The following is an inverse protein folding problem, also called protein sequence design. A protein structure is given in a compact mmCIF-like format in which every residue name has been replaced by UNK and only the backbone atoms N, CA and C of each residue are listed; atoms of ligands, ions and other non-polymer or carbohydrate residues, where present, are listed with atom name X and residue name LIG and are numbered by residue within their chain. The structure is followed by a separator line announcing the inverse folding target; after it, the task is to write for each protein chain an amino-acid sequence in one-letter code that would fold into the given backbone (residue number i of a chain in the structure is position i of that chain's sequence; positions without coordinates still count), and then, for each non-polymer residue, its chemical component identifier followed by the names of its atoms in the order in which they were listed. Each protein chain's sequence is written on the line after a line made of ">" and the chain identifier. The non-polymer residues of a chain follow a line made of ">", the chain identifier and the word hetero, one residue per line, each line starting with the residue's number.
data_IF_049558119176
#
_entry.id   IF_049558119176
#
_cell.length_a   1.000
_cell.length_b   1.000
_cell.length_c   1.000
_cell.angle_alpha   90.00
_cell.angle_beta   90.00
_cell.angle_gamma   90.00
#
_symmetry.space_group_name_H-M   'P 1'
#
loop_
_entity.id
_entity.type
_entity.pdbx_description
1 polymer ?
#
# COMPACT_ATOMS: atom_id res chain seq x y z
N UNK A 1 3.96 17.96 -18.21
CA UNK A 1 3.22 16.85 -19.08
C UNK A 1 2.46 16.17 -18.95
N UNK A 2 1.03 16.42 -18.35
CA UNK A 2 -0.03 15.61 -17.76
C UNK A 2 -0.11 14.53 -19.02
N UNK A 3 0.41 13.30 -18.73
CA UNK A 3 -0.35 12.03 -19.65
C UNK A 3 -1.03 11.33 -19.22
N UNK A 4 -2.04 11.15 -20.28
CA UNK A 4 -3.14 10.45 -20.11
C UNK A 4 -3.44 9.29 -19.82
N UNK A 5 -4.36 8.39 -19.11
CA UNK A 5 -3.95 7.05 -18.58
C UNK A 5 -4.40 6.55 -19.56
N UNK A 6 -3.64 5.70 -20.56
CA UNK A 6 -3.70 4.35 -21.16
C UNK A 6 -3.16 3.20 -20.68
N UNK A 7 -3.96 1.77 -20.52
CA UNK A 7 -3.23 0.82 -19.61
C UNK A 7 -1.55 0.44 -20.29
N UNK A 8 -1.64 0.97 -21.50
CA UNK A 8 0.24 0.99 -22.15
C UNK A 8 0.99 2.24 -21.38
N UNK A 9 0.30 2.77 -21.12
CA UNK A 9 1.40 4.00 -20.17
C UNK A 9 2.01 3.20 -18.77
N UNK A 10 1.13 2.37 -18.35
CA UNK A 10 1.09 2.28 -17.21
C UNK A 10 2.28 0.86 -17.06
N UNK A 11 2.35 0.07 -18.04
CA UNK A 11 3.39 -0.84 -18.43
C UNK A 11 4.28 -0.24 -18.35
N UNK A 12 4.87 0.53 -19.63
CA UNK A 12 5.88 1.23 -20.00
C UNK A 12 6.47 2.24 -18.74
N UNK A 13 5.43 2.45 -17.46
CA UNK A 13 6.08 3.08 -15.99
C UNK A 13 6.82 2.48 -15.47
N UNK A 14 6.25 1.38 -15.59
CA UNK A 14 5.89 -0.17 -13.98
C UNK A 14 7.89 -0.06 -14.46
N UNK A 15 8.04 -0.43 -15.79
CA UNK A 15 9.15 -0.65 -16.13
C UNK A 15 10.21 0.21 -15.92
N UNK A 16 9.88 1.38 -16.15
CA UNK A 16 10.67 2.40 -15.94
C UNK A 16 10.99 2.45 -14.42
N UNK A 17 10.29 2.93 -14.04
CA UNK A 17 10.68 2.50 -12.49
C UNK A 17 11.45 1.75 -12.17
N UNK A 18 11.30 0.12 -12.45
CA UNK A 18 11.98 -1.06 -11.52
C UNK A 18 13.45 -0.49 -12.60
N UNK A 19 13.92 -0.44 -13.71
CA UNK A 19 14.79 -0.26 -14.35
C UNK A 19 15.37 0.96 -13.52
N UNK A 20 14.66 2.36 -13.05
CA UNK A 20 15.58 2.97 -12.29
C UNK A 20 15.90 3.09 -10.85
N UNK A 21 15.07 2.22 -10.10
CA UNK A 21 15.41 1.75 -9.09
C UNK A 21 16.91 0.48 -9.17
N UNK A 22 16.51 -0.43 -9.74
CA UNK A 22 17.85 -1.41 -10.68
C UNK A 22 19.13 -0.31 -10.79
N UNK A 23 18.56 0.99 -11.47
CA UNK A 23 20.54 2.01 -11.58
C UNK A 23 20.47 2.45 -10.90
N UNK A 24 20.14 2.78 -9.80
CA UNK A 24 19.92 3.57 -8.67
C UNK A 24 20.93 2.43 -7.58
N UNK A 25 20.01 1.55 -7.02
CA UNK A 25 20.96 0.62 -6.28
C UNK A 25 22.03 0.09 -6.82
N UNK A 26 22.42 -0.42 -8.17
CA UNK A 26 23.45 -1.03 -8.79
C UNK A 26 25.10 0.23 -8.79
N UNK A 27 24.56 1.17 -8.94
CA UNK A 27 25.83 2.11 -8.64
C UNK A 27 25.78 3.31 -8.00
N UNK A 28 26.35 3.80 -7.38
CA UNK A 28 26.72 4.67 -6.64
C UNK A 28 26.54 6.09 -6.47
N UNK A 29 27.64 6.01 -8.14
CA UNK A 29 27.92 7.41 -8.94
C UNK A 29 26.18 7.42 -9.70
N UNK A 30 25.82 8.89 -9.45
CA UNK A 30 24.95 9.34 -9.98
C UNK A 30 24.71 9.57 -11.57
N UNK A 31 25.96 9.99 -11.87
CA UNK A 31 26.00 10.57 -13.70
C UNK A 31 26.13 9.32 -14.23
N UNK A 32 26.65 8.37 -13.40
CA UNK A 32 26.75 7.26 -14.51
C UNK A 32 25.70 6.27 -14.49
N UNK A 33 24.73 6.02 -13.25
CA UNK A 33 23.39 5.44 -13.27
C UNK A 33 22.66 6.34 -13.65
N UNK A 34 22.76 7.64 -14.36
CA UNK A 34 21.55 7.98 -15.09
C UNK A 34 22.15 8.11 -16.40
N UNK A 35 23.18 7.75 -16.24
CA UNK A 35 23.67 7.42 -18.12
C UNK A 35 23.25 6.34 -18.43
N UNK A 36 23.09 5.22 -17.54
CA UNK A 36 22.53 3.63 -18.01
C UNK A 36 21.42 4.03 -17.82
N UNK A 37 20.23 4.64 -17.07
CA UNK A 37 18.96 4.61 -17.33
C UNK A 37 18.27 5.12 -18.14
N UNK A 38 19.33 6.19 -18.50
CA UNK A 38 18.81 7.12 -19.99
C UNK A 38 18.81 6.45 -21.60
N UNK A 39 20.05 5.27 -21.35
CA UNK A 39 20.11 4.29 -22.49
C UNK A 39 19.15 3.33 -22.66
N UNK A 40 18.64 3.43 -21.29
CA UNK A 40 17.52 2.07 -22.03
C UNK A 40 16.36 2.55 -21.81
N UNK A 41 16.20 3.82 -21.45
CA UNK A 41 14.46 4.52 -21.22
C UNK A 41 13.20 4.30 -23.07
N UNK A 42 14.48 4.72 -24.28
CA UNK A 42 13.86 4.17 -25.44
C UNK A 42 13.59 2.52 -25.80
N UNK A 43 14.13 2.09 -25.13
CA UNK A 43 13.89 0.57 -25.39
C UNK A 43 12.95 -0.11 -24.19
N UNK A 44 12.43 0.59 -22.97
CA UNK A 44 11.21 -0.21 -21.84
C UNK A 44 10.30 1.49 -21.69
N UNK A 45 10.39 1.90 -22.55
CA UNK A 45 9.34 2.89 -23.14
C UNK A 45 9.09 3.38 -24.05
N UNK A 46 9.23 2.80 -24.88
CA UNK A 46 9.24 3.39 -26.65
C UNK A 46 7.94 4.22 -26.93
N UNK A 47 6.52 3.64 -26.19
CA UNK A 47 5.29 4.69 -26.56
C UNK A 47 5.83 5.91 -26.04
N UNK A 48 6.10 6.22 -24.88
CA UNK A 48 6.36 7.32 -23.93
C UNK A 48 7.73 8.15 -24.83
N UNK A 49 8.67 7.25 -25.54
CA UNK A 49 9.68 8.71 -26.35
C UNK A 49 9.21 8.61 -27.14
N UNK A 50 8.27 8.04 -28.26
CA UNK A 50 7.38 8.44 -29.41
C UNK A 50 6.64 10.13 -28.94
N UNK A 51 6.42 9.95 -28.01
CA UNK A 51 5.25 11.16 -27.59
C UNK A 51 6.23 12.37 -27.03
N UNK A 52 7.76 12.45 -27.03
CA UNK A 52 8.01 13.12 -27.02
C UNK A 52 8.55 14.51 -28.19
N UNK A 53 8.90 15.53 -27.42
CA UNK A 53 9.71 16.44 -28.49
C UNK A 53 10.72 15.95 -29.54
N UNK A 54 11.11 16.08 -30.67
CA UNK A 54 11.98 15.53 -31.46
C UNK A 54 13.65 16.12 -30.69
N UNK A 55 14.80 15.15 -30.95
CA UNK A 55 16.38 15.48 -30.35
C UNK A 55 16.03 15.19 -28.67
N UNK A 56 17.10 14.73 -28.37
CA UNK A 56 17.60 14.18 -27.07
C UNK A 56 17.49 14.86 -25.75
N UNK A 57 17.29 15.87 -25.88
CA UNK A 57 16.91 16.96 -24.96
C UNK A 57 15.80 16.65 -23.46
N UNK A 58 14.86 16.43 -24.70
CA UNK A 58 13.29 15.87 -24.07
C UNK A 58 13.47 15.00 -23.05
N UNK A 59 14.13 13.52 -23.78
CA UNK A 59 14.32 12.66 -23.45
C UNK A 59 15.62 12.67 -21.88
N UNK A 60 16.87 13.30 -21.91
CA UNK A 60 17.34 13.98 -21.37
C UNK A 60 17.04 14.27 -20.11
N UNK A 61 16.03 15.31 -19.98
CA UNK A 61 15.27 16.40 -19.31
C UNK A 61 14.30 14.94 -18.41
N UNK A 62 13.45 14.29 -19.36
CA UNK A 62 12.79 13.22 -18.45
C UNK A 62 13.49 12.61 -17.80
N UNK A 63 14.53 11.82 -18.62
CA UNK A 63 15.50 10.70 -17.46
C UNK A 63 16.01 11.21 -16.47
N UNK A 64 16.36 12.71 -16.36
CA UNK A 64 17.33 13.25 -15.22
C UNK A 64 16.01 13.43 -14.29
N UNK A 65 14.82 13.85 -14.58
CA UNK A 65 13.81 14.05 -13.40
C UNK A 65 13.26 12.75 -12.83
N UNK A 66 13.03 12.16 -13.76
CA UNK A 66 12.58 10.27 -13.00
C UNK A 66 13.70 10.25 -11.84
N UNK A 67 15.01 9.94 -12.65
CA UNK A 67 15.89 9.07 -11.89
C UNK A 67 16.52 10.17 -10.50
N UNK A 68 16.62 11.39 -10.52
CA UNK A 68 16.39 11.89 -9.27
C UNK A 68 15.48 11.76 -8.43
N UNK A 69 14.12 11.72 -8.67
CA UNK A 69 12.88 11.45 -7.91
C UNK A 69 13.30 10.14 -7.32
N UNK A 70 13.44 9.01 -8.12
CA UNK A 70 13.93 7.62 -7.68
C UNK A 70 14.94 7.90 -6.60
N UNK A 71 16.27 8.65 -6.71
CA UNK A 71 16.87 8.32 -6.02
C UNK A 71 16.77 9.45 -4.85
N UNK A 72 16.12 9.69 -4.48
CA UNK A 72 15.47 10.80 -3.42
C UNK A 72 14.98 9.80 -2.58
N UNK A 73 14.00 8.73 -3.02
CA UNK A 73 13.18 8.22 -2.55
C UNK A 73 13.42 6.55 -2.17
N UNK A 74 14.29 6.15 -3.01
CA UNK A 74 14.78 4.46 -3.06
C UNK A 74 15.75 4.29 -1.59
N UNK A 75 14.62 3.50 -0.74
CA UNK A 75 15.56 3.05 0.37
C UNK A 75 16.76 2.17 -0.11
N UNK A 76 18.01 2.21 0.45
CA UNK A 76 19.24 1.69 -0.18
C UNK A 76 19.61 0.81 0.82
N UNK A 77 20.32 -0.59 0.44
CA UNK A 77 20.85 -1.87 1.35
C UNK A 77 22.24 -0.98 1.99
N UNK A 78 23.05 -0.38 1.05
CA UNK A 78 24.15 -0.01 0.74
C UNK A 78 24.30 1.49 1.69
N UNK A 79 23.28 1.69 2.55
CA UNK A 79 22.86 3.46 3.01
C UNK A 79 21.99 3.38 3.63
N UNK A 80 22.34 2.07 4.58
CA UNK A 80 21.24 1.92 6.05
C UNK A 80 19.86 2.22 5.66
N UNK A 81 19.97 1.88 4.21
CA UNK A 81 18.09 1.46 4.31
C UNK A 81 17.81 3.11 4.04
N UNK A 82 18.49 3.70 4.15
CA UNK A 82 17.97 5.54 3.58
C UNK A 82 17.83 5.70 2.31
N UNK A 83 17.50 6.72 1.29
CA UNK A 83 17.42 7.43 -0.13
C UNK A 83 19.18 8.27 0.67
N UNK A 84 19.76 8.69 -0.65
CA UNK A 84 20.85 9.75 -0.95
C UNK A 84 19.93 10.82 -1.85
N UNK A 85 19.56 11.62 -1.43
CA UNK A 85 19.22 12.91 -2.00
C UNK A 85 19.87 13.36 -2.53
N UNK A 86 20.12 13.82 -3.54
CA UNK A 86 20.77 14.37 -5.10
C UNK A 86 20.59 15.65 -4.84
N UNK A 87 21.77 16.49 -4.78
CA UNK A 87 21.77 18.36 -4.51
C UNK A 87 21.00 18.74 -5.36
N UNK A 88 20.41 20.08 -5.11
CA UNK A 88 19.85 20.66 -6.02
C UNK A 88 20.81 21.08 -7.19
N UNK A 89 20.62 21.29 -8.52
CA UNK A 89 21.57 21.47 -9.35
C UNK A 89 21.13 23.35 -9.35
N UNK A 90 22.48 23.65 -9.39
CA UNK A 90 22.74 25.52 -9.78
C UNK A 90 21.77 25.80 -10.86
N UNK A 91 21.19 26.83 -10.35
CA UNK A 91 20.11 27.11 -12.00
C UNK A 91 20.72 27.90 -12.93
N UNK A 92 21.82 28.48 -13.13
CA UNK A 92 22.53 28.72 -14.06
C UNK A 92 24.01 27.59 -14.56
N UNK A 93 24.19 27.05 -13.61
CA UNK A 93 25.03 25.87 -13.75
C UNK A 93 25.06 25.10 -14.92
N UNK A 94 26.09 24.04 -15.44
CA UNK A 94 25.67 23.25 -16.67
C UNK A 94 24.61 22.13 -15.89
N UNK A 95 23.47 21.70 -17.07
CA UNK A 95 22.53 21.31 -16.36
C UNK A 95 22.91 19.20 -16.60
N UNK A 96 22.55 19.13 -15.04
CA UNK A 96 23.39 17.26 -14.77
C UNK A 96 22.41 16.25 -15.49
N UNK A 97 21.62 16.36 -16.65
CA UNK A 97 21.44 15.81 -17.61
C UNK A 97 22.50 15.43 -18.38
N UNK A 98 23.65 16.32 -18.64
CA UNK A 98 24.67 16.29 -19.72
C UNK A 98 24.30 16.39 -21.36
N UNK A 99 23.45 17.32 -21.04
CA UNK A 99 22.74 18.24 -22.03
C UNK A 99 24.22 19.63 -22.65
N UNK A 100 24.68 19.81 -21.85
CA UNK A 100 25.67 21.39 -21.41
C UNK A 100 24.68 22.41 -21.50
N UNK A 101 23.86 23.03 -21.66
CA UNK A 101 23.16 23.67 -21.27
C UNK A 101 22.79 24.23 -20.06
N UNK A 102 22.41 25.56 -19.78
CA UNK A 102 22.51 26.13 -18.41
C UNK A 102 21.23 25.26 -18.01
N UNK A 103 20.97 24.90 -16.27
CA UNK A 103 19.91 23.78 -16.05
C UNK A 103 18.64 24.71 -15.96
N UNK A 104 18.27 25.88 -15.83
CA UNK A 104 17.19 26.75 -16.15
C UNK A 104 16.02 26.78 -17.39
N UNK A 105 17.59 26.20 -18.06
CA UNK A 105 17.03 25.86 -19.58
C UNK A 105 16.46 25.02 -20.07
N UNK A 106 16.82 23.82 -19.45
CA UNK A 106 16.72 21.99 -19.87
C UNK A 106 15.98 21.87 -19.25
N UNK A 107 16.66 21.11 -17.89
CA UNK A 107 15.85 20.29 -16.73
C UNK A 107 14.65 21.45 -15.65
N UNK A 108 15.13 22.67 -15.85
CA UNK A 108 14.84 23.58 -14.44
C UNK A 108 13.17 23.34 -15.07
N UNK A 109 12.26 24.05 -16.48
CA UNK A 109 11.22 23.55 -16.48
C UNK A 109 10.43 22.35 -15.83
N UNK A 110 11.14 21.18 -15.62
CA UNK A 110 11.06 20.07 -14.98
C UNK A 110 10.62 19.63 -13.91
N UNK A 111 11.32 21.02 -12.95
CA UNK A 111 11.74 20.44 -11.38
C UNK A 111 10.49 20.91 -11.00
N UNK A 112 10.24 19.88 -9.71
CA UNK A 112 9.09 19.43 -8.91
C UNK A 112 7.74 19.06 -9.70
N UNK A 113 8.32 18.75 -11.12
CA UNK A 113 7.29 17.45 -11.75
C UNK A 113 8.00 16.11 -11.28
N UNK A 114 6.74 15.28 -10.69
CA UNK A 114 7.17 14.20 -10.58
C UNK A 114 6.36 12.88 -11.67
N UNK A 115 7.16 12.95 -12.56
CA UNK A 115 6.99 12.22 -14.02
C UNK A 115 6.41 11.07 -14.51
N UNK A 116 6.86 10.25 -13.11
CA UNK A 116 6.46 8.82 -13.24
C UNK A 116 5.67 8.04 -12.10
N UNK A 117 5.32 8.86 -11.07
CA UNK A 117 4.78 8.70 -9.77
C UNK A 117 4.12 9.42 -9.18
N UNK A 118 2.51 9.51 -8.59
CA UNK A 118 1.75 11.05 -7.40
C UNK A 118 2.09 9.90 -6.07
N UNK A 119 1.08 10.69 -5.37
CA UNK A 119 0.51 10.24 -3.80
C UNK A 119 0.19 8.74 -4.05
N UNK A 120 0.55 8.01 -3.24
CA UNK A 120 0.52 6.50 -3.10
C UNK A 120 1.69 5.44 -3.82
N UNK A 121 1.87 5.70 -5.10
CA UNK A 121 3.35 5.09 -4.92
C UNK A 121 4.78 4.69 -4.42
N UNK A 122 4.88 3.18 -3.91
CA UNK A 122 5.74 2.57 -2.95
C UNK A 122 6.90 2.28 -4.00
N UNK A 123 8.02 2.93 -3.86
CA UNK A 123 9.16 2.37 -4.42
C UNK A 123 9.87 1.28 -3.70
N UNK A 124 9.51 1.37 -2.92
CA UNK A 124 10.33 0.12 -1.82
C UNK A 124 9.56 -1.53 -2.32
N UNK A 125 8.56 -1.82 -3.11
CA UNK A 125 8.38 -2.71 -3.82
C UNK A 125 9.52 -3.20 -5.09
N UNK A 126 9.55 -2.69 -5.90
CA UNK A 126 10.64 -2.56 -6.76
C UNK A 126 12.15 -2.87 -6.34
N UNK A 127 12.54 -2.29 -4.74
CA UNK A 127 13.16 -2.60 -4.40
C UNK A 127 13.56 -3.85 -3.61
N UNK A 128 12.74 -4.26 -3.35
CA UNK A 128 12.55 -5.98 -2.82
C UNK A 128 12.83 -6.62 -3.43
N UNK A 129 12.19 -6.74 -4.75
CA UNK A 129 12.39 -7.65 -6.17
C UNK A 129 13.80 -7.40 -6.84
N UNK A 130 14.73 -7.10 -5.73
CA UNK A 130 16.25 -6.99 -6.50
C UNK A 130 16.43 -8.13 -5.39
N UNK A 131 15.91 -8.89 -4.34
CA UNK A 131 16.10 -10.03 -3.63
C UNK A 131 15.39 -11.04 -3.40
N UNK A 132 15.95 -11.85 -3.92
CA UNK A 132 15.37 -13.36 -3.85
C UNK A 132 14.53 -13.32 -2.04
N UNK A 133 13.14 -13.90 -2.58
CA UNK A 133 12.26 -14.04 -1.63
C UNK A 133 12.74 -14.59 0.14
N UNK A 134 13.70 -15.59 -0.22
CA UNK A 134 14.30 -15.75 1.06
C UNK A 134 15.04 -15.25 1.80
N UNK A 135 15.44 -13.82 1.30
CA UNK A 135 15.99 -13.30 1.75
C UNK A 135 15.39 -12.11 2.62
N UNK A 136 13.82 -12.00 2.45
CA UNK A 136 12.87 -10.80 3.10
C UNK A 136 12.92 -10.88 4.80
N UNK A 137 13.21 -12.35 5.43
CA UNK A 137 13.21 -12.40 6.98
C UNK A 137 13.88 -11.83 6.98
N UNK A 138 15.56 -11.35 6.50
CA UNK A 138 16.59 -10.80 6.79
C UNK A 138 16.39 -8.91 6.64
N UNK A 139 15.41 -8.46 6.05
CA UNK A 139 14.95 -7.18 6.21
C UNK A 139 15.03 -6.63 7.20
N UNK A 140 16.22 -4.76 7.39
CA UNK A 140 15.39 -4.07 8.65
C UNK A 140 14.30 -3.55 9.03
N UNK A 141 13.09 -4.38 9.32
CA UNK A 141 11.56 -3.92 9.33
C UNK A 141 12.00 -2.84 10.42
N UNK A 142 12.84 -2.54 10.76
CA UNK A 142 13.40 -1.61 11.91
C UNK A 142 13.26 -0.27 11.41
N UNK A 143 14.03 0.15 10.10
CA UNK A 143 13.88 1.14 9.51
C UNK A 143 13.33 1.22 8.27
N UNK A 144 12.40 0.47 7.86
CA UNK A 144 11.52 0.33 7.22
C UNK A 144 10.10 0.56 7.69
N UNK A 145 9.19 1.83 7.14
CA UNK A 145 7.84 1.74 7.52
C UNK A 145 6.81 0.62 7.01
N UNK A 146 6.35 0.34 8.20
CA UNK A 146 5.24 -0.99 8.55
C UNK A 146 4.26 -0.85 7.44
N UNK A 147 3.59 0.82 7.25
CA UNK A 147 2.87 0.89 6.41
C UNK A 147 2.62 1.12 5.25
N UNK A 148 4.11 1.51 4.72
CA UNK A 148 4.91 1.22 3.35
C UNK A 148 4.32 -0.41 3.06
N UNK A 149 5.09 -1.11 3.65
CA UNK A 149 5.32 -2.67 3.69
C UNK A 149 4.15 -3.28 3.53
N UNK A 150 3.19 -3.10 4.23
CA UNK A 150 1.68 -3.05 3.90
C UNK A 150 1.43 -3.14 2.61
N UNK A 151 1.27 -1.93 2.29
CA UNK A 151 1.09 -1.05 1.01
C UNK A 151 1.70 -2.21 -0.57
N UNK A 152 2.40 -2.77 -0.09
CA UNK A 152 3.50 -2.90 -1.01
C UNK A 152 3.20 -4.72 -0.86
N UNK A 153 2.65 -5.18 -0.15
CA UNK A 153 2.37 -6.80 -0.02
C UNK A 153 0.71 -6.22 -0.54
N UNK A 154 -0.05 -5.60 -0.39
CA UNK A 154 -1.32 -5.41 -1.26
C UNK A 154 -1.35 -5.13 -2.60
N UNK A 155 -0.37 -4.34 -2.82
CA UNK A 155 -0.51 -4.31 -4.10
C UNK A 155 -0.31 -5.48 -4.96
N UNK A 156 1.60 -6.78 -4.44
CA UNK A 156 1.27 -7.72 -4.57
C UNK A 156 0.13 -8.67 -4.54
N UNK A 157 -0.80 -8.56 -3.54
CA UNK A 157 -1.79 -9.70 -3.79
C UNK A 157 -2.47 -9.47 -5.01
N UNK A 158 -2.91 -7.94 -4.88
CA UNK A 158 -3.79 -7.83 -6.54
C UNK A 158 -3.13 -8.36 -8.15
N UNK A 159 -1.96 -8.59 -7.45
CA UNK A 159 -0.89 -8.59 -9.38
C UNK A 159 -0.88 -10.59 -8.69
N UNK A 160 -1.40 -11.27 -7.88
CA UNK A 160 -1.32 -12.76 -7.69
C UNK A 160 0.08 -13.09 -7.28
N UNK A 161 0.61 -12.57 -6.53
CA UNK A 161 1.99 -12.52 -5.36
C UNK A 161 1.97 -12.64 -4.23
N UNK A 162 1.28 -14.14 -3.69
CA UNK A 162 0.84 -14.06 -2.60
C UNK A 162 1.72 -14.50 -1.51
N UNK A 163 3.01 -15.55 -2.08
CA UNK A 163 4.05 -15.95 -1.77
C UNK A 163 5.32 -15.10 -1.06
N UNK A 164 4.85 -13.98 -1.73
CA UNK A 164 6.29 -13.41 -1.55
C UNK A 164 5.54 -12.00 -0.57
N UNK A 165 3.88 -11.64 -0.12
CA UNK A 165 3.29 -11.30 0.67
C UNK A 165 3.27 -11.95 1.54
N UNK A 166 3.10 -13.19 2.24
CA UNK A 166 3.45 -13.54 2.81
C UNK A 166 5.00 -13.93 3.53
N UNK A 167 6.06 -13.90 2.80
CA UNK A 167 7.08 -14.00 3.05
C UNK A 167 7.74 -12.58 3.57
N UNK A 168 7.02 -11.78 3.25
CA UNK A 168 7.74 -10.19 3.77
C UNK A 168 7.24 -9.94 4.81
N UNK A 169 5.51 -10.25 5.25
CA UNK A 169 4.90 -9.94 6.23
C UNK A 169 4.94 -10.81 7.37
N UNK A 170 4.80 -11.80 7.34
CA UNK A 170 5.77 -13.23 8.08
C UNK A 170 6.44 -12.41 9.48
N UNK A 171 7.86 -12.17 9.33
CA UNK A 171 9.01 -11.55 9.71
C UNK A 171 8.62 -10.37 10.20
N UNK A 172 7.79 -9.62 9.68
CA UNK A 172 7.60 -8.16 9.97
C UNK A 172 6.77 -8.20 10.83
N UNK A 173 5.48 -8.83 11.50
CA UNK A 173 4.67 -9.26 12.13
C UNK A 173 4.75 -10.67 13.31
N UNK A 174 6.19 -11.15 13.69
CA UNK A 174 6.62 -12.11 14.03
C UNK A 174 6.68 -11.78 15.83
N UNK A 175 6.93 -10.66 16.04
CA UNK A 175 6.87 -10.07 17.67
C UNK A 175 5.78 -9.14 18.02
N UNK A 176 4.96 -9.55 18.03
CA UNK A 176 3.39 -9.17 18.54
C UNK A 176 3.64 -8.11 19.72
N UNK A 177 4.27 -8.47 20.85
CA UNK A 177 4.60 -7.57 21.84
C UNK A 177 5.44 -6.15 21.37
N UNK A 178 5.96 -5.89 20.23
CA UNK A 178 6.79 -4.85 19.43
C UNK A 178 5.73 -4.05 18.66
N UNK A 179 4.51 -4.49 18.30
CA UNK A 179 3.86 -4.19 17.53
C UNK A 179 2.88 -2.76 17.41
N UNK A 180 2.93 -2.02 16.84
CA UNK A 180 1.63 -0.82 17.09
C UNK A 180 0.52 -0.60 16.26
N UNK A 181 0.04 0.10 15.93
CA UNK A 181 -1.04 0.84 15.01
C UNK A 181 -0.73 1.05 13.72
N UNK A 182 0.54 1.22 13.62
CA UNK A 182 1.13 1.37 11.90
C UNK A 182 0.88 -0.09 11.47
N UNK A 183 1.17 -1.10 11.85
CA UNK A 183 1.26 -2.70 11.87
C UNK A 183 -0.58 -3.03 11.47
N UNK A 184 -0.96 -2.61 11.38
CA UNK A 184 -2.47 -2.86 10.95
C UNK A 184 -3.05 -3.05 9.81
N UNK A 185 -2.15 -2.28 9.02
CA UNK A 185 -2.48 -2.83 7.45
C UNK A 185 -1.65 -4.16 7.28
N UNK A 186 -1.03 -3.80 7.94
CA UNK A 186 0.00 -5.43 7.30
C UNK A 186 -0.37 -6.35 8.02
N UNK A 187 -0.56 -6.47 8.72
CA UNK A 187 -1.75 -7.51 9.49
C UNK A 187 -3.09 -7.75 9.01
N UNK A 188 -3.73 -7.08 8.60
CA UNK A 188 -4.49 -7.28 7.91
C UNK A 188 -4.46 -7.99 6.37
N UNK A 189 -3.60 -7.24 5.52
CA UNK A 189 -2.82 -7.62 4.06
C UNK A 189 -2.44 -9.61 4.35
N UNK A 190 -1.42 -9.67 5.38
CA UNK A 190 -1.59 -10.94 5.65
C UNK A 190 -2.58 -12.22 6.02
N UNK A 191 -3.41 -11.56 6.97
CA UNK A 191 -4.68 -12.62 7.25
C UNK A 191 -5.69 -12.50 5.65
N UNK A 192 -5.71 -11.85 4.80
CA UNK A 192 -6.12 -12.11 3.40
C UNK A 192 -5.46 -12.82 2.80
N UNK A 193 -3.77 -12.98 2.99
CA UNK A 193 -3.09 -13.69 1.97
C UNK A 193 -3.08 -14.88 1.98
N UNK A 194 -3.18 -15.02 3.57
CA UNK A 194 -3.74 -16.70 4.35
C UNK A 194 -4.79 -17.37 4.08
N UNK A 195 -5.79 -16.19 3.71
CA UNK A 195 -7.61 -16.47 3.30
C UNK A 195 -6.91 -17.27 1.65
N UNK A 196 -6.56 -16.83 0.65
CA UNK A 196 -6.25 -16.44 -0.99
C UNK A 196 -5.26 -17.87 -0.95
N UNK A 197 -4.50 -18.31 0.44
CA UNK A 197 -4.09 -19.34 -0.07
C UNK A 197 -4.01 -20.55 0.76
N UNK A 198 -5.30 -20.29 1.41
CA UNK A 198 -6.26 -21.74 1.93
C UNK A 198 -5.24 -22.28 3.13
N UNK A 199 -4.36 -21.23 3.94
CA UNK A 199 -3.71 -21.29 5.30
C UNK A 199 -4.34 -20.82 6.30
N UNK A 200 -5.85 -21.86 6.80
CA UNK A 200 -6.84 -21.21 7.61
C UNK A 200 -6.19 -21.67 9.12
N UNK A 201 -5.26 -22.68 9.40
CA UNK A 201 -4.54 -22.50 10.49
C UNK A 201 -3.63 -21.28 10.89
N UNK A 202 -2.88 -21.01 9.78
CA UNK A 202 -1.94 -19.88 9.92
C UNK A 202 -2.33 -18.58 10.55
N UNK A 203 -3.59 -18.32 9.50
CA UNK A 203 -4.46 -17.63 10.06
C UNK A 203 -5.04 -17.22 11.03
N UNK A 204 -5.82 -18.37 11.63
CA UNK A 204 -6.28 -18.50 13.07
C UNK A 204 -5.14 -17.81 14.08
N UNK A 205 -3.98 -18.33 14.08
CA UNK A 205 -2.84 -18.50 15.11
C UNK A 205 -2.43 -16.88 14.81
N UNK A 206 -2.44 -16.66 13.80
CA UNK A 206 -2.09 -14.81 13.55
C UNK A 206 -3.17 -13.92 14.46
N UNK A 207 -4.68 -14.05 13.78
CA UNK A 207 -5.12 -13.43 14.85
C UNK A 207 -5.49 -13.51 16.12
N UNK A 208 -5.06 -14.96 16.69
CA UNK A 208 -5.55 -15.26 17.94
C UNK A 208 -3.89 -14.28 18.88
N UNK A 209 -2.94 -14.53 18.12
CA UNK A 209 -1.72 -13.72 18.76
C UNK A 209 -1.87 -12.07 18.78
N UNK A 210 -2.83 -11.46 17.98
CA UNK A 210 -2.81 -10.34 17.72
C UNK A 210 -3.69 -9.69 18.69
N UNK A 211 -4.64 -10.40 18.84
CA UNK A 211 -5.77 -10.23 20.23
C UNK A 211 -5.46 -10.54 21.86
N UNK A 212 -3.67 -10.87 21.68
CA UNK A 212 -3.22 -10.80 23.27
C UNK A 212 -2.11 -9.72 22.77
N UNK A 213 -2.42 -8.66 21.39
CA UNK A 213 -1.01 -7.06 21.93
C UNK A 213 -1.48 -6.30 22.57
N UNK A 214 -0.51 -5.74 23.31
CA UNK A 214 -0.84 -4.48 24.15
C UNK A 214 -1.63 -3.68 23.33
N UNK A 215 -1.17 -2.67 22.35
CA UNK A 215 -1.78 -2.12 21.56
C UNK A 215 -3.04 -2.47 21.15
N UNK A 216 -4.05 -1.74 21.42
CA UNK A 216 -5.60 -1.23 21.28
C UNK A 216 -5.51 -1.24 19.69
N UNK A 217 -5.22 -0.93 18.85
CA UNK A 217 -5.82 -0.65 17.18
C UNK A 217 -5.64 -2.65 16.92
N UNK A 218 -4.53 -2.92 16.88
CA UNK A 218 -4.33 -4.24 16.83
C UNK A 218 -5.07 -5.35 17.62
N UNK A 219 -5.32 -4.86 18.37
CA UNK A 219 -6.37 -6.11 18.95
C UNK A 219 -7.55 -5.95 18.82
N UNK A 220 -8.29 -4.72 18.56
CA UNK A 220 -9.43 -4.55 17.97
C UNK A 220 -9.62 -5.00 16.59
N UNK A 221 -8.70 -4.48 15.82
CA UNK A 221 -8.43 -5.44 14.62
C UNK A 221 -8.62 -7.00 14.83
N UNK A 222 -7.77 -7.57 15.32
CA UNK A 222 -7.70 -8.96 15.53
C UNK A 222 -9.13 -9.48 16.01
N UNK A 223 -9.81 -8.77 17.05
CA UNK A 223 -10.78 -9.58 17.93
C UNK A 223 -12.41 -9.28 16.42
N UNK A 224 -11.80 -8.02 15.41
CA UNK A 224 -13.15 -8.31 14.32
C UNK A 224 -12.90 -9.29 13.00
N UNK A 225 -12.17 -9.46 12.95
CA UNK A 225 -11.43 -10.87 12.09
C UNK A 225 -11.53 -11.91 12.74
N UNK A 226 -11.64 -12.39 14.16
CA UNK A 226 -11.89 -13.50 15.00
C UNK A 226 -13.26 -13.72 14.57
N UNK A 227 -14.15 -12.54 14.86
CA UNK A 227 -15.37 -12.52 14.53
C UNK A 227 -16.12 -13.02 13.48
N UNK A 228 -15.73 -12.66 12.52
CA UNK A 228 -15.74 -12.77 11.22
C UNK A 228 -15.67 -14.30 10.94
N UNK A 229 -14.46 -15.02 10.93
CA UNK A 229 -13.50 -16.52 11.25
C UNK A 229 -14.55 -16.88 12.01
N UNK A 230 -15.33 -16.90 13.28
CA UNK A 230 -16.23 -17.66 13.80
C UNK A 230 -17.31 -17.65 13.16
N UNK A 231 -18.01 -16.81 12.49
CA UNK A 231 -19.50 -16.60 11.82
C UNK A 231 -19.46 -17.59 10.41
N UNK A 232 -18.07 -17.07 9.95
CA UNK A 232 -17.62 -17.95 8.46
C UNK A 232 -17.94 -19.84 9.02
N UNK A 233 -17.20 -20.19 10.26
CA UNK A 233 -17.30 -21.94 11.06
C UNK A 233 -19.07 -21.75 11.37
N UNK A 234 -19.75 -20.76 11.68
CA UNK A 234 -20.92 -21.25 12.30
C UNK A 234 -20.98 -20.91 13.68
N UNK A 235 -20.05 -20.61 13.77
CA UNK A 235 -20.07 -20.00 15.65
C UNK A 235 -20.57 -19.13 16.32
N UNK A 236 -21.84 -18.98 15.87
CA UNK A 236 -22.53 -17.88 15.84
C UNK A 236 -22.39 -16.61 17.58
N UNK A 237 -22.43 -17.96 18.70
CA UNK A 237 -22.73 -17.33 19.88
C UNK A 237 -21.16 -17.56 20.30
N UNK A 238 -19.69 -17.83 19.97
CA UNK A 238 -18.81 -17.39 20.04
C UNK A 238 -18.69 -15.81 19.59
N UNK A 239 -19.12 -15.68 17.96
CA UNK A 239 -18.89 -14.86 17.10
C UNK A 239 -19.47 -13.22 18.22
N UNK A 240 -20.67 -13.75 18.77
CA UNK A 240 -21.45 -12.46 19.62
C UNK A 240 -20.82 -11.98 20.74
N UNK A 241 -20.50 -13.24 21.50
CA UNK A 241 -19.75 -13.17 22.68
C UNK A 241 -18.63 -12.27 22.52
N UNK A 242 -17.30 -12.46 21.34
CA UNK A 242 -16.57 -11.78 21.11
C UNK A 242 -16.25 -10.48 20.34
N UNK A 243 -17.75 -10.11 19.97
CA UNK A 243 -18.18 -9.02 19.30
C UNK A 243 -18.62 -8.18 20.93
N UNK A 244 -19.25 -8.70 21.88
CA UNK A 244 -19.54 -7.84 23.27
C UNK A 244 -18.39 -7.23 23.57
N UNK A 245 -17.30 -8.51 23.78
CA UNK A 245 -16.09 -7.90 24.25
C UNK A 245 -15.38 -6.86 23.30
N UNK A 246 -15.24 -7.05 22.05
CA UNK A 246 -14.71 -5.88 21.85
C UNK A 246 -15.46 -4.57 21.34
N UNK A 247 -16.34 -4.64 21.49
CA UNK A 247 -17.41 -3.10 22.06
C UNK A 247 -17.56 -2.66 23.16
N UNK A 248 -16.99 -3.64 24.12
CA UNK A 248 -16.46 -2.97 25.41
C UNK A 248 -15.46 -2.47 25.68
N UNK A 249 -14.23 -3.00 24.99
CA UNK A 249 -13.18 -2.16 24.83
C UNK A 249 -12.66 -1.56 24.19
N UNK A 250 -13.77 -0.90 22.65
CA UNK A 250 -13.71 -0.06 21.76
C UNK A 250 -15.13 0.52 21.36
N UNK A 251 -15.86 1.15 22.48
CA UNK A 251 -17.41 1.70 21.86
C UNK A 251 -17.14 2.12 20.91
N UNK A 252 -16.64 3.31 20.74
CA UNK A 252 -16.73 4.35 19.48
C UNK A 252 -15.96 3.91 18.28
N UNK A 253 -15.07 2.95 17.88
CA UNK A 253 -14.73 2.63 16.85
C UNK A 253 -16.08 2.16 15.35
N UNK A 254 -15.50 2.72 15.03
CA UNK A 254 -16.23 3.04 13.51
C UNK A 254 -16.57 1.37 13.16
N UNK A 255 -15.63 0.22 13.25
CA UNK A 255 -15.38 -0.54 12.29
C UNK A 255 -16.52 -1.77 12.99
N UNK A 256 -16.94 -1.78 14.28
CA UNK A 256 -18.03 -2.21 14.78
C UNK A 256 -19.37 -1.93 14.30
N UNK A 257 -19.81 -1.21 13.74
CA UNK A 257 -20.98 -0.89 12.72
C UNK A 257 -20.66 -2.15 11.71
N UNK A 258 -20.19 -1.59 11.07
CA UNK A 258 -20.04 -2.96 10.05
C UNK A 258 -20.19 -4.15 10.33
N UNK A 259 -19.25 -4.40 11.28
CA UNK A 259 -19.02 -6.43 12.11
C UNK A 259 -20.38 -6.51 12.75
N UNK A 260 -20.85 -5.64 13.09
CA UNK A 260 -22.47 -6.29 13.73
C UNK A 260 -23.49 -6.49 13.00
N UNK A 261 -23.59 -5.73 12.15
CA UNK A 261 -23.91 -5.67 10.46
C UNK A 261 -23.88 -6.77 9.83
N UNK A 262 -22.69 -7.59 9.58
CA UNK A 262 -21.80 -8.44 8.43
C UNK A 262 -22.52 -9.72 9.87
N UNK A 263 -22.71 -10.10 11.06
CA UNK A 263 -22.81 -10.55 11.87
C UNK A 263 -24.11 -11.13 12.11
N UNK A 264 -25.30 -9.90 11.94
CA UNK A 264 -26.62 -10.26 11.67
C UNK A 264 -27.31 -11.07 10.32
N UNK A 265 -26.44 -10.26 8.71
CA UNK A 265 -26.74 -10.28 7.75
C UNK A 265 -25.96 -11.65 7.54
N UNK A 266 -25.14 -12.43 8.24
CA UNK A 266 -24.57 -13.76 8.25
C UNK A 266 -25.96 -14.78 8.59
N UNK A 267 -26.62 -14.46 9.35
CA UNK A 267 -27.26 -15.34 10.29
C UNK A 267 -29.18 -14.99 9.81
N UNK A 268 -29.16 -14.45 8.68
CA UNK A 268 -30.42 -14.35 8.11
C UNK A 268 -31.23 -13.09 9.03
N UNK A 269 -30.74 -12.06 9.93
CA UNK A 269 -31.59 -11.76 10.60
C UNK A 269 -31.57 -10.49 9.97
N UNK A 270 -32.22 -10.14 8.82
CA UNK A 270 -31.57 -8.82 7.90
C UNK A 270 -32.59 -7.76 8.45
N UNK A 271 -33.82 -7.94 9.33
CA UNK A 271 -34.66 -7.03 9.68
C UNK A 271 -33.67 -6.25 10.75
N UNK A 272 -33.23 -6.77 11.91
CA UNK A 272 -32.31 -6.49 13.09
C UNK A 272 -31.24 -5.93 12.47
N UNK A 273 -30.52 -5.98 11.47
CA UNK A 273 -29.51 -5.54 10.53
C UNK A 273 -29.75 -3.84 10.52
N UNK A 274 -31.20 -4.20 9.96
CA UNK A 274 -30.99 -2.26 9.54
C UNK A 274 -31.58 -1.58 10.11
N UNK A 275 -32.30 -2.21 11.68
CA UNK A 275 -32.14 -1.31 12.54
C UNK A 275 -30.92 -1.02 13.38
N UNK A 276 -30.06 -2.33 13.24
CA UNK A 276 -28.26 -1.05 13.82
C UNK A 276 -27.68 -0.68 12.72
N UNK A 277 -27.59 -0.81 11.56
CA UNK A 277 -27.40 0.26 10.19
C UNK A 277 -28.03 1.49 10.98
N UNK A 278 -29.52 1.74 11.23
CA UNK A 278 -29.84 3.00 10.84
C UNK A 278 -29.38 3.28 12.79
N UNK A 279 -29.30 3.12 13.60
CA UNK A 279 -28.43 3.49 14.95
C UNK A 279 -26.95 3.93 14.62
N UNK A 280 -26.62 3.10 13.99
CA UNK A 280 -24.78 3.32 13.78
C UNK A 280 -24.77 4.58 12.89
N UNK A 281 -25.39 4.22 11.62
CA UNK A 281 -25.23 5.52 11.23
C UNK A 281 -25.56 7.19 11.63
N UNK A 282 -26.45 6.87 12.75
CA UNK A 282 -27.19 8.25 13.63
C UNK A 282 -25.72 8.81 14.79
N UNK A 283 -25.29 7.44 15.22
CA UNK A 283 -24.39 6.96 16.27
C UNK A 283 -22.62 8.25 15.41
N UNK A 284 -22.79 7.22 14.54
CA UNK A 284 -21.33 7.17 13.82
C UNK A 284 -20.96 9.18 13.33
N UNK A 285 -22.53 9.77 12.44
CA UNK A 285 -22.45 10.75 12.59
C UNK A 285 -22.30 12.15 13.49
N UNK A 286 -22.82 11.70 14.77
CA UNK A 286 -22.49 12.00 16.36
C UNK A 286 -20.99 12.41 16.30
N UNK A 287 -20.54 10.87 16.44
CA UNK A 287 -19.19 10.51 16.81
C UNK A 287 -17.66 11.72 15.44
N UNK A 288 -18.58 12.38 14.50
CA UNK A 288 -18.04 13.10 13.61
C UNK A 288 -17.68 12.13 12.30
N UNK A 289 -17.83 10.96 12.01
CA UNK A 289 -17.80 10.64 10.50
C UNK A 289 -18.53 11.04 9.89
N UNK A 290 -19.27 11.57 9.65
CA UNK A 290 -20.06 12.35 8.53
C UNK A 290 -19.98 12.39 7.46
N UNK A 291 -19.91 12.03 6.29
CA UNK A 291 -19.69 12.48 4.88
C UNK A 291 -18.36 11.36 4.81
N UNK A 292 -18.16 10.04 5.90
CA UNK A 292 -17.29 9.06 5.37
C UNK A 292 -17.90 7.74 5.07
N UNK A 293 -17.38 7.12 4.42
CA UNK A 293 -18.32 6.14 3.40
C UNK A 293 -18.74 4.78 4.52
N UNK A 294 -18.18 4.80 5.52
CA UNK A 294 -18.58 4.03 6.81
C UNK A 294 -20.55 4.51 7.37
N UNK A 295 -20.07 5.56 6.90
CA UNK A 295 -22.14 6.71 7.71
C UNK A 295 -22.39 5.81 6.39
N UNK A 296 -22.12 6.47 5.14
CA UNK A 296 -22.47 6.18 3.58
C UNK A 296 -23.46 5.04 3.49
N UNK A 297 -22.77 3.70 4.15
CA UNK A 297 -22.95 2.32 3.77
C UNK A 297 -24.14 1.96 4.66
N UNK A 298 -23.52 2.59 5.89
CA UNK A 298 -24.63 2.16 7.16
C UNK A 298 -26.00 2.77 6.68
N UNK A 299 -25.98 4.06 6.41
CA UNK A 299 -27.36 4.48 5.26
C UNK A 299 -27.92 3.94 4.69
N UNK A 300 -27.03 3.31 3.67
CA UNK A 300 -27.43 2.13 2.45
C UNK A 300 -28.57 0.95 2.66
N UNK A 301 -27.36 0.51 3.92
CA UNK A 301 -27.96 -1.01 4.53
C UNK A 301 -29.38 -0.61 4.74
N UNK A 302 -29.13 0.34 5.98
CA UNK A 302 -30.84 1.04 6.31
C UNK A 302 -31.75 0.94 5.53
N UNK A 303 -31.76 1.29 4.57
CA UNK A 303 -32.54 1.40 3.24
C UNK A 303 -32.89 0.12 2.19
N UNK A 304 -31.63 -0.41 1.89
CA UNK A 304 -32.05 -1.52 1.22
C UNK A 304 -30.75 -2.56 1.59
N UNK A 305 -31.60 -3.75 2.92
CA UNK A 305 -30.58 -4.49 2.89
C UNK A 305 -29.48 -5.32 1.68
N UNK A 306 -30.09 -5.72 0.49
CA UNK A 306 -29.70 -6.32 -0.52
C UNK A 306 -28.10 -5.48 -0.99
N UNK A 307 -28.02 -3.99 -0.26
CA UNK A 307 -26.59 -3.41 -0.76
C UNK A 307 -25.39 -4.08 -0.12
N UNK A 308 -25.67 -4.91 0.65
CA UNK A 308 -24.52 -5.21 1.80
C UNK A 308 -24.03 -6.43 1.00
N UNK A 309 -24.94 -7.20 0.05
CA UNK A 309 -24.51 -8.89 -0.86
C UNK A 309 -23.51 -8.29 -1.73
N UNK A 310 -24.36 -6.94 -2.09
CA UNK A 310 -23.44 -5.85 -3.47
C UNK A 310 -22.10 -5.56 -2.75
N UNK A 311 -21.84 -5.00 -1.74
CA UNK A 311 -20.66 -4.61 -1.13
C UNK A 311 -19.67 -5.79 -0.40
N UNK A 312 -19.99 -6.70 0.11
CA UNK A 312 -19.04 -7.52 0.25
C UNK A 312 -18.44 -8.69 -1.05
N UNK A 313 -19.08 -8.46 -2.44
CA UNK A 313 -18.30 -9.32 -3.31
C UNK A 313 -17.61 -8.42 -4.43
N UNK A 314 -17.44 -6.78 -4.20
CA UNK A 314 -16.73 -6.71 -5.19
C UNK A 314 -15.14 -5.58 -4.58
#
# INVERSE_FOLDING_TARGET
>A
MNLSPDRKDYAEIDALLRIAVRCALDNTDFEAALNSYRKLLPRVAPSLVAQMPPGEEAQRAFAFATFREVCNRVPRPDHDWRPRPQTEPERNGPCPCGSGGKYKQCCGPLAGASPVGGEGLSLLSYVLERFPMAQYKNLPFDKLSPEELGHVASQWLVQDRREEAVALLEPLLAHPAKLDARHEYAFDMLCDAYLELDHPVKRMRLVESMMQTPGRVLRSAAMHRRCTMLADEGEYLAAWKLFKEAQRADPDNPSLAHLEVVLLISQGEVGEAQERARFWARRLKKLGYGGKKIVDLMEEIAQNPRAFVEATHG
#
